data_IF_794065091215
#
_entry.id   IF_794065091215
#
_cell.length_a   1.000
_cell.length_b   1.000
_cell.length_c   1.000
_cell.angle_alpha   90.00
_cell.angle_beta   90.00
_cell.angle_gamma   90.00
#
_symmetry.space_group_name_H-M   'P 1'
#
loop_
_entity.id
_entity.type
_entity.pdbx_description
1 polymer ?
#
# COMPACT_ATOMS: atom_id res chain seq x y z
N UNK A 1 28.44 -14.10 -52.93
CA UNK A 1 29.46 -13.34 -52.55
C UNK A 1 29.38 -13.42 -51.20
N UNK A 2 30.49 -14.06 -49.87
CA UNK A 2 31.70 -13.60 -49.32
C UNK A 2 31.20 -12.54 -48.14
N UNK A 3 31.23 -12.68 -47.28
CA UNK A 3 32.68 -13.56 -46.24
C UNK A 3 31.54 -13.07 -45.07
N UNK A 4 31.55 -14.58 -44.00
CA UNK A 4 32.43 -14.52 -43.06
C UNK A 4 32.78 -13.37 -42.45
N UNK A 5 32.27 -13.68 -40.78
CA UNK A 5 33.67 -13.37 -39.87
C UNK A 5 33.16 -13.65 -38.27
N UNK A 6 33.35 -14.58 -37.71
CA UNK A 6 33.13 -15.04 -36.45
C UNK A 6 33.91 -14.29 -35.57
N UNK A 7 33.45 -13.47 -34.69
CA UNK A 7 34.28 -13.28 -33.30
C UNK A 7 34.04 -13.99 -32.23
N UNK A 8 34.63 -14.98 -31.66
CA UNK A 8 34.51 -15.49 -30.39
C UNK A 8 35.91 -14.19 -29.65
N UNK A 9 34.68 -14.01 -28.44
CA UNK A 9 35.14 -13.22 -27.35
C UNK A 9 35.06 -14.11 -26.06
N UNK A 10 35.89 -15.00 -25.41
CA UNK A 10 36.16 -15.69 -24.62
C UNK A 10 36.34 -14.30 -23.38
N UNK A 11 35.58 -14.15 -22.32
CA UNK A 11 35.50 -13.38 -21.63
C UNK A 11 35.50 -13.75 -20.02
N UNK A 12 36.74 -13.96 -19.70
CA UNK A 12 36.89 -14.64 -18.01
C UNK A 12 35.40 -14.63 -17.13
N UNK A 13 35.09 -15.71 -16.47
CA UNK A 13 34.78 -16.09 -15.21
C UNK A 13 35.49 -15.11 -14.06
N UNK A 14 34.79 -13.92 -13.72
CA UNK A 14 34.73 -13.25 -12.42
C UNK A 14 34.13 -13.92 -11.86
N UNK A 15 34.50 -14.91 -10.79
CA UNK A 15 33.46 -14.73 -9.36
C UNK A 15 34.04 -13.41 -8.59
N UNK A 16 33.22 -12.68 -8.56
CA UNK A 16 32.97 -11.65 -7.63
C UNK A 16 32.40 -12.34 -6.20
N UNK A 17 32.75 -12.36 -5.74
CA UNK A 17 32.66 -12.77 -4.68
C UNK A 17 31.76 -11.33 -3.82
N UNK A 18 30.59 -11.41 -4.13
CA UNK A 18 29.82 -9.79 -3.80
C UNK A 18 29.33 -10.41 -2.29
N UNK A 19 30.25 -10.21 -1.19
CA UNK A 19 30.12 -10.48 -0.33
C UNK A 19 28.71 -9.32 0.20
N UNK A 20 28.19 -10.16 1.61
CA UNK A 20 27.60 -9.75 3.10
C UNK A 20 26.87 -8.28 3.01
N UNK A 21 27.17 -7.65 1.83
CA UNK A 21 26.71 -6.23 1.95
C UNK A 21 25.17 -6.04 1.44
N UNK A 22 24.57 -7.13 0.33
CA UNK A 22 23.20 -6.83 -0.34
C UNK A 22 22.18 -7.66 0.84
N UNK A 23 22.38 -8.19 2.34
CA UNK A 23 21.70 -8.46 3.32
C UNK A 23 21.27 -7.11 3.72
N UNK A 24 22.37 -6.46 3.96
CA UNK A 24 21.71 -5.22 5.11
C UNK A 24 21.20 -4.16 4.15
N UNK A 25 21.12 -3.64 3.01
CA UNK A 25 20.62 -3.26 2.18
C UNK A 25 19.07 -3.45 1.95
N UNK A 26 18.72 -5.18 2.02
CA UNK A 26 17.33 -5.91 1.48
C UNK A 26 16.57 -5.62 2.87
N UNK A 27 17.06 -5.88 4.03
CA UNK A 27 17.07 -5.80 5.85
C UNK A 27 16.54 -3.97 5.63
N UNK A 28 17.03 -3.36 5.11
CA UNK A 28 16.32 -1.77 5.32
C UNK A 28 15.49 -1.07 4.09
N UNK A 29 15.11 -1.94 2.59
CA UNK A 29 14.29 -1.69 2.16
C UNK A 29 12.99 -2.20 2.60
N UNK A 30 12.73 -3.47 2.99
CA UNK A 30 11.19 -3.77 3.82
C UNK A 30 11.15 -3.17 5.30
N UNK A 31 11.84 -2.86 5.96
CA UNK A 31 11.63 -1.79 6.71
C UNK A 31 10.73 -0.75 6.84
N UNK A 32 11.17 0.10 5.69
CA UNK A 32 10.73 0.97 5.21
C UNK A 32 9.33 0.51 4.54
N UNK A 33 9.14 -0.85 3.75
CA UNK A 33 8.03 -1.07 3.32
C UNK A 33 6.65 -1.47 4.35
N UNK A 34 7.21 -2.16 5.80
CA UNK A 34 6.38 -1.44 7.11
C UNK A 34 5.83 -0.46 7.34
N UNK A 35 6.93 0.39 7.53
CA UNK A 35 6.92 1.73 7.55
C UNK A 35 5.14 2.14 6.49
N UNK A 36 5.63 2.40 5.74
CA UNK A 36 4.99 2.69 4.56
C UNK A 36 3.10 2.51 4.45
N UNK A 37 3.52 0.89 4.94
CA UNK A 37 1.66 0.56 5.06
C UNK A 37 0.97 0.51 6.31
N UNK A 38 1.98 0.95 7.64
CA UNK A 38 1.35 1.48 8.10
C UNK A 38 0.62 2.95 8.15
N UNK A 39 1.67 3.84 7.51
CA UNK A 39 1.55 5.06 7.03
C UNK A 39 -0.11 5.19 6.10
N UNK A 40 0.16 4.25 5.09
CA UNK A 40 -0.85 4.13 4.46
C UNK A 40 -2.28 3.89 4.89
N UNK A 41 -2.28 2.91 5.98
CA UNK A 41 -3.16 2.56 6.25
C UNK A 41 -4.16 3.87 7.25
N UNK A 42 -3.04 4.53 8.23
CA UNK A 42 -3.44 6.24 8.55
C UNK A 42 -3.84 6.85 7.84
N UNK A 43 -3.27 6.73 6.45
CA UNK A 43 -3.80 7.76 5.57
C UNK A 43 -4.97 7.57 4.86
N UNK A 44 -5.30 6.25 4.85
CA UNK A 44 -6.70 5.96 4.14
C UNK A 44 -7.80 6.50 5.20
N UNK A 45 -7.13 6.04 6.31
CA UNK A 45 -8.68 6.29 6.84
C UNK A 45 -8.71 8.09 7.38
N UNK A 46 -8.06 8.58 8.03
CA UNK A 46 -7.69 10.20 7.30
C UNK A 46 -8.27 10.75 5.81
N UNK A 47 -8.29 9.88 5.10
CA UNK A 47 -8.49 10.98 3.82
C UNK A 47 -10.15 10.06 3.95
N UNK A 48 -11.06 9.39 4.16
CA UNK A 48 -11.88 8.77 4.54
C UNK A 48 -12.68 9.83 5.39
N UNK A 49 -12.42 10.52 7.09
CA UNK A 49 -12.61 10.97 7.69
C UNK A 49 -12.85 12.63 6.98
N UNK A 50 -11.71 12.78 6.40
CA UNK A 50 -12.04 14.01 5.69
C UNK A 50 -12.65 14.44 4.58
N UNK A 51 -12.63 13.48 3.38
CA UNK A 51 -13.87 13.21 2.82
C UNK A 51 -15.33 13.08 3.22
N UNK A 52 -15.96 12.63 4.12
CA UNK A 52 -17.06 12.72 5.48
C UNK A 52 -17.31 14.03 5.57
N UNK A 53 -16.64 14.22 6.22
CA UNK A 53 -16.59 15.60 6.83
C UNK A 53 -17.02 16.98 5.94
N UNK A 54 -15.63 17.11 4.58
CA UNK A 54 -16.51 18.05 3.41
C UNK A 54 -17.68 17.86 3.11
N UNK A 55 -17.66 16.12 2.65
CA UNK A 55 -19.18 16.46 2.05
C UNK A 55 -20.63 16.56 2.91
N UNK A 56 -20.38 16.29 4.31
CA UNK A 56 -21.50 16.91 4.66
C UNK A 56 -21.19 18.61 5.30
N UNK A 57 -20.34 19.23 5.17
CA UNK A 57 -20.45 20.84 5.12
C UNK A 57 -20.77 21.21 4.00
N UNK A 58 -20.67 20.71 2.65
CA UNK A 58 -20.80 21.36 1.30
C UNK A 58 -22.55 20.94 1.10
N UNK A 59 -22.99 19.37 1.58
CA UNK A 59 -24.71 19.22 2.02
C UNK A 59 -25.10 20.28 2.44
N UNK A 60 -24.69 20.64 3.90
CA UNK A 60 -25.07 22.13 4.86
C UNK A 60 -25.19 23.30 3.81
N UNK A 61 -24.20 24.02 3.57
CA UNK A 61 -24.13 24.46 2.76
C UNK A 61 -25.19 25.05 1.48
N UNK A 62 -25.10 23.47 0.43
CA UNK A 62 -26.20 23.13 -0.28
C UNK A 62 -27.58 23.37 0.20
N UNK A 63 -27.93 22.78 1.21
CA UNK A 63 -29.23 22.22 2.03
C UNK A 63 -29.54 24.26 2.22
N UNK A 64 -28.53 24.93 2.83
CA UNK A 64 -29.15 26.23 3.52
C UNK A 64 -29.37 27.44 1.95
N UNK A 65 -28.87 26.67 0.96
CA UNK A 65 -28.51 27.71 -0.06
C UNK A 65 -29.85 27.21 -0.80
N UNK A 66 -31.08 26.11 -0.70
CA UNK A 66 -32.16 25.70 -1.21
C UNK A 66 -32.78 26.59 -0.11
N UNK A 67 -32.95 27.64 0.29
CA UNK A 67 -33.89 28.26 1.10
C UNK A 67 -34.46 28.97 0.45
N UNK A 68 -33.94 29.82 -0.88
CA UNK A 68 -34.70 31.01 -1.45
C UNK A 68 -35.68 30.17 -2.65
N UNK A 69 -36.41 31.12 -3.08
CA UNK A 69 -37.62 30.28 -4.28
C UNK A 69 -38.45 30.15 -3.52
N UNK A 70 -39.75 29.41 -4.69
CA UNK A 70 -41.00 28.75 -4.07
C UNK A 70 -40.76 27.24 -3.38
N UNK A 71 -42.02 26.79 -2.67
CA UNK A 71 -41.80 25.52 -1.98
C UNK A 71 -41.26 24.51 -3.51
N UNK A 72 -41.78 24.28 -4.59
CA UNK A 72 -41.66 23.46 -5.30
C UNK A 72 -40.06 23.45 -6.09
N UNK A 73 -39.38 24.75 -5.61
CA UNK A 73 -38.05 25.09 -6.14
C UNK A 73 -36.83 24.59 -5.08
N UNK A 74 -38.05 25.06 -3.98
CA UNK A 74 -36.83 24.45 -2.42
C UNK A 74 -36.74 22.70 -2.24
N UNK A 75 -38.21 22.34 -2.86
CA UNK A 75 -37.56 20.87 -2.78
C UNK A 75 -37.15 20.11 -3.55
N UNK A 76 -36.78 20.68 -4.96
CA UNK A 76 -36.24 19.61 -5.91
C UNK A 76 -35.31 20.21 -5.83
N UNK A 77 -34.74 21.64 -5.33
CA UNK A 77 -32.77 21.96 -4.74
C UNK A 77 -32.30 20.82 -3.65
N UNK A 78 -33.27 20.83 -2.44
CA UNK A 78 -32.90 19.66 -1.48
C UNK A 78 -32.64 18.56 -2.21
N UNK A 79 -33.64 17.73 -2.71
CA UNK A 79 -33.27 16.35 -3.69
C UNK A 79 -32.10 16.37 -4.29
N UNK A 80 -31.80 17.45 -4.98
CA UNK A 80 -30.48 17.45 -5.53
C UNK A 80 -29.51 17.45 -4.63
N UNK A 81 -29.26 18.53 -4.04
CA UNK A 81 -28.54 18.01 -2.65
C UNK A 81 -28.01 16.94 -1.99
N UNK A 82 -29.56 16.62 -1.65
CA UNK A 82 -29.66 14.71 -0.98
C UNK A 82 -28.79 13.61 -2.18
N UNK A 83 -29.03 13.96 -3.34
CA UNK A 83 -28.74 13.36 -4.14
C UNK A 83 -26.82 13.36 -4.45
N UNK A 84 -26.44 14.31 -4.47
CA UNK A 84 -25.68 14.84 -4.51
C UNK A 84 -24.38 14.19 -3.78
N UNK A 85 -24.88 14.69 -2.69
CA UNK A 85 -24.45 14.40 -1.09
C UNK A 85 -24.18 12.25 -0.90
N UNK A 86 -25.36 11.56 -1.19
CA UNK A 86 -25.21 10.15 -1.02
C UNK A 86 -24.48 9.95 -2.71
N UNK A 87 -24.29 10.90 -3.64
CA UNK A 87 -22.96 9.79 -4.72
C UNK A 87 -21.77 10.20 -4.31
N UNK A 88 -21.14 11.38 -3.52
CA UNK A 88 -19.94 11.58 -3.34
C UNK A 88 -19.48 10.61 -1.98
N UNK A 89 -20.54 10.44 -1.00
CA UNK A 89 -20.53 9.18 0.11
C UNK A 89 -20.23 8.05 -0.04
N UNK A 90 -20.64 7.25 -1.65
CA UNK A 90 -20.45 6.54 -2.42
C UNK A 90 -19.63 6.12 -2.61
N UNK A 91 -18.52 7.37 -3.39
CA UNK A 91 -17.55 7.50 -3.93
C UNK A 91 -16.39 7.49 -3.00
N UNK A 92 -16.14 7.93 -1.80
CA UNK A 92 -15.86 8.13 -0.95
C UNK A 92 -15.71 7.19 -0.38
N UNK A 93 -16.61 6.21 0.12
CA UNK A 93 -16.49 4.59 0.44
C UNK A 93 -16.09 3.31 -0.34
N UNK A 94 -16.23 3.59 -1.53
CA UNK A 94 -15.81 3.11 -2.34
C UNK A 94 -14.25 3.00 -2.76
N UNK A 95 -13.62 3.99 -2.94
CA UNK A 95 -11.95 4.31 -2.69
C UNK A 95 -11.75 4.05 -1.12
N UNK A 96 -12.22 3.93 0.30
CA UNK A 96 -12.13 3.52 1.63
C UNK A 96 -11.49 1.80 1.02
N UNK A 97 -13.18 1.42 1.01
CA UNK A 97 -12.59 0.19 1.03
C UNK A 97 -11.76 -0.30 -0.10
N UNK A 98 -11.61 -0.06 -1.25
CA UNK A 98 -10.98 -0.63 -2.33
C UNK A 98 -8.98 -0.17 -1.70
N UNK A 99 -9.14 0.93 -0.70
CA UNK A 99 -7.33 1.14 -0.45
C UNK A 99 -7.26 -0.02 0.69
N UNK A 100 -7.87 0.10 1.86
CA UNK A 100 -8.35 -0.95 2.65
C UNK A 100 -7.94 -2.16 2.04
N UNK A 101 -8.29 -2.79 1.68
CA UNK A 101 -8.10 -3.88 1.13
C UNK A 101 -6.67 -4.47 0.48
N UNK A 102 -6.14 -3.09 -0.67
CA UNK A 102 -5.15 -3.07 -1.09
C UNK A 102 -3.98 -3.72 0.32
N UNK A 103 -4.60 -2.62 1.24
CA UNK A 103 -3.27 -2.63 2.46
C UNK A 103 -3.05 -3.73 3.27
N UNK A 104 -4.06 -4.60 3.53
CA UNK A 104 -4.90 -5.95 3.91
C UNK A 104 -3.86 -6.49 3.27
N UNK A 105 -4.56 -6.93 2.02
CA UNK A 105 -3.17 -7.72 0.66
C UNK A 105 -1.68 -7.79 0.86
N UNK A 106 -1.41 -6.14 1.00
CA UNK A 106 0.47 -6.17 1.09
C UNK A 106 0.67 -6.68 2.50
N UNK A 107 -0.05 -6.83 3.81
CA UNK A 107 -0.50 -7.07 4.93
C UNK A 107 -0.11 -8.97 5.08
N UNK A 108 -0.84 -9.46 4.27
CA UNK A 108 -0.73 -10.94 4.04
C UNK A 108 0.25 -11.50 3.35
N UNK A 109 0.71 -10.50 2.21
CA UNK A 109 1.79 -11.16 1.87
C UNK A 109 3.51 -11.10 2.54
N UNK A 110 3.50 -10.05 2.92
CA UNK A 110 4.24 -9.70 4.49
C UNK A 110 4.93 -10.94 5.18
N UNK A 111 2.97 -11.13 5.84
CA UNK A 111 3.68 -12.38 6.52
C UNK A 111 3.75 -13.47 5.84
N UNK A 112 3.15 -14.40 5.07
CA UNK A 112 3.39 -15.20 4.55
C UNK A 112 4.76 -15.04 4.25
N UNK A 113 5.82 -14.06 3.29
CA UNK A 113 7.00 -13.91 3.64
C UNK A 113 7.85 -14.11 4.21
N UNK A 114 7.38 -13.71 5.46
CA UNK A 114 8.24 -13.90 6.84
C UNK A 114 7.61 -15.52 7.64
N UNK A 115 6.59 -16.01 7.36
CA UNK A 115 6.59 -17.38 7.41
C UNK A 115 7.45 -18.45 7.03
N UNK A 116 7.69 -17.77 5.66
CA UNK A 116 8.42 -18.58 4.52
C UNK A 116 10.08 -18.63 4.66
N UNK A 117 10.66 -17.17 5.22
CA UNK A 117 11.63 -17.33 5.76
C UNK A 117 12.05 -17.84 6.95
N UNK A 118 11.09 -17.76 8.11
CA UNK A 118 11.57 -18.49 9.44
C UNK A 118 11.75 -20.18 9.37
N UNK A 119 10.65 -20.64 8.05
CA UNK A 119 10.87 -21.95 7.95
C UNK A 119 12.11 -21.99 7.00
N UNK A 120 12.65 -21.47 6.73
CA UNK A 120 14.18 -21.79 6.01
C UNK A 120 15.04 -21.78 6.60
N UNK A 121 14.89 -20.64 8.45
CA UNK A 121 15.95 -20.79 9.72
C UNK A 121 15.80 -21.90 10.39
N UNK A 122 15.00 -23.17 10.48
CA UNK A 122 14.71 -24.27 10.66
C UNK A 122 15.62 -25.48 10.26
N UNK A 123 16.23 -24.89 9.00
CA UNK A 123 17.40 -25.80 8.26
C UNK A 123 18.72 -25.44 9.13
N UNK A 124 19.10 -24.38 9.64
CA UNK A 124 19.89 -23.93 10.83
C UNK A 124 20.11 -24.76 12.05
N UNK A 125 20.91 -24.50 13.22
CA UNK A 125 20.85 -25.15 14.26
C UNK A 125 21.75 -23.95 14.90
N UNK A 126 21.21 -23.84 16.60
CA UNK A 126 21.67 -22.91 17.46
C UNK A 126 22.26 -21.53 17.31
N UNK A 127 23.00 -21.20 17.39
CA UNK A 127 23.08 -19.57 17.26
C UNK A 127 22.79 -18.90 15.89
N UNK A 128 23.20 -20.33 15.16
CA UNK A 128 22.84 -19.64 13.71
C UNK A 128 21.09 -19.46 13.17
N UNK A 129 20.64 -20.55 13.82
CA UNK A 129 18.85 -20.47 14.34
C UNK A 129 18.65 -19.47 14.47
N UNK A 130 18.35 -19.07 15.52
CA UNK A 130 18.54 -17.96 16.61
C UNK A 130 18.85 -16.42 15.64
N UNK A 131 19.72 -16.24 14.98
CA UNK A 131 20.35 -15.48 13.88
C UNK A 131 19.44 -15.11 12.90
N UNK A 132 19.29 -16.26 12.35
CA UNK A 132 18.38 -16.14 11.14
C UNK A 132 17.32 -15.33 11.34
N UNK A 133 16.12 -16.84 12.54
CA UNK A 133 15.16 -15.83 12.98
C UNK A 133 14.98 -14.51 12.93
N UNK A 134 16.13 -13.88 14.18
CA UNK A 134 15.99 -12.22 14.84
C UNK A 134 16.01 -11.56 13.29
N UNK A 135 16.53 -12.21 12.05
CA UNK A 135 16.80 -11.15 10.84
C UNK A 135 16.10 -11.33 10.09
N UNK A 136 15.03 -12.21 10.07
CA UNK A 136 13.72 -12.51 9.57
C UNK A 136 12.57 -11.88 10.56
N UNK A 137 12.78 -11.62 11.66
CA UNK A 137 11.60 -10.49 12.45
C UNK A 137 12.04 -9.27 12.32
N UNK A 138 13.29 -8.66 12.32
CA UNK A 138 13.38 -7.36 11.79
C UNK A 138 13.44 -7.28 10.53
N UNK A 139 13.27 -8.00 9.42
CA UNK A 139 12.96 -7.92 7.41
C UNK A 139 11.51 -7.33 7.95
N UNK A 140 11.11 -8.55 8.42
CA UNK A 140 9.24 -8.10 8.29
C UNK A 140 8.45 -7.58 9.32
N UNK A 141 9.33 -7.35 10.42
CA UNK A 141 8.52 -6.20 11.77
C UNK A 141 7.80 -7.26 12.30
N UNK A 142 8.48 -8.25 12.89
CA UNK A 142 7.55 -9.28 13.82
C UNK A 142 8.58 -8.89 15.06
#
# INVERSE_FOLDING_TARGET
MRNAMALIVAGALGLSLVGCNTMEGAGKDVARGGEKIQDASIKVRNDWRNARDSNERDYDTARTACMAGNDAQREACRDKARADYSARMNQARTTYHRTEMRSESEQDRMEDAYEAARDKCGALRGADEDRCVADARAKYRR
#
